data_IF_531549098252
#
_entry.id   IF_531549098252
#
_cell.length_a   1.000
_cell.length_b   1.000
_cell.length_c   1.000
_cell.angle_alpha   90.00
_cell.angle_beta   90.00
_cell.angle_gamma   90.00
#
_symmetry.space_group_name_H-M   'P 1'
#
loop_
_entity.id
_entity.type
_entity.pdbx_description
1 polymer ?
#
# COMPACT_ATOMS: atom_id res chain seq x y z
N UNK A 1 -72.15 52.74 1.42
CA UNK A 1 -72.83 51.43 1.58
C UNK A 1 -72.67 50.07 1.05
N UNK A 2 -70.98 50.23 1.04
CA UNK A 2 -70.75 48.95 0.36
C UNK A 2 -69.19 47.96 0.29
N UNK A 3 -69.56 47.82 1.92
CA UNK A 3 -67.97 47.39 2.75
C UNK A 3 -68.13 46.41 3.77
N UNK A 4 -69.49 46.18 4.35
CA UNK A 4 -70.09 44.65 5.05
C UNK A 4 -70.24 43.81 3.95
N UNK A 5 -69.73 43.10 2.26
CA UNK A 5 -70.80 42.00 1.92
C UNK A 5 -69.25 40.89 1.52
N UNK A 6 -68.67 41.77 1.66
CA UNK A 6 -66.92 40.94 1.08
C UNK A 6 -65.92 40.13 2.41
N UNK A 7 -66.71 40.65 3.05
CA UNK A 7 -65.77 40.00 4.54
C UNK A 7 -66.48 38.97 5.09
N UNK A 8 -67.69 38.68 4.92
CA UNK A 8 -68.52 37.49 5.27
C UNK A 8 -68.30 36.07 4.77
N UNK A 9 -68.08 36.26 3.14
CA UNK A 9 -67.71 34.71 2.01
C UNK A 9 -66.64 34.65 2.52
N UNK A 10 -65.23 35.12 2.62
CA UNK A 10 -64.05 34.45 3.17
C UNK A 10 -63.97 34.23 4.42
N UNK A 11 -64.66 34.33 5.43
CA UNK A 11 -64.84 33.64 6.36
C UNK A 11 -65.93 32.46 6.46
N UNK A 12 -66.79 31.99 5.96
CA UNK A 12 -67.51 31.34 5.40
C UNK A 12 -66.55 30.09 4.72
N UNK A 13 -65.31 30.70 3.64
CA UNK A 13 -64.29 29.71 3.02
C UNK A 13 -63.62 29.18 4.04
N UNK A 14 -62.97 29.81 5.13
CA UNK A 14 -61.75 28.81 6.03
C UNK A 14 -63.13 28.29 6.60
N UNK A 15 -63.78 28.57 7.11
CA UNK A 15 -64.69 27.68 8.34
C UNK A 15 -64.84 26.67 7.05
N UNK A 16 -65.49 26.62 5.99
CA UNK A 16 -65.59 24.97 5.53
C UNK A 16 -64.41 24.49 4.83
N UNK A 17 -63.13 25.21 4.86
CA UNK A 17 -62.09 24.21 4.52
C UNK A 17 -61.58 23.65 5.53
N UNK A 18 -61.37 24.19 6.84
CA UNK A 18 -60.83 23.61 8.04
C UNK A 18 -61.68 22.85 8.65
N UNK A 19 -62.99 23.24 8.35
CA UNK A 19 -63.85 21.56 8.55
C UNK A 19 -63.80 20.55 7.32
N UNK A 20 -63.54 20.72 6.49
CA UNK A 20 -62.72 19.37 5.41
C UNK A 20 -61.26 19.19 5.84
N UNK A 21 -60.46 19.89 6.40
CA UNK A 21 -59.08 19.33 6.52
C UNK A 21 -59.07 18.35 8.00
N UNK A 22 -60.37 18.87 8.82
CA UNK A 22 -60.34 18.12 9.88
C UNK A 22 -61.20 16.75 9.74
N UNK A 23 -61.95 16.09 8.95
CA UNK A 23 -62.81 14.94 9.08
C UNK A 23 -61.65 14.07 8.15
N UNK A 24 -60.55 14.66 7.65
CA UNK A 24 -59.67 13.10 7.07
C UNK A 24 -58.72 12.46 8.25
N UNK A 25 -58.93 13.05 9.27
CA UNK A 25 -58.06 12.59 10.27
C UNK A 25 -58.07 11.78 10.73
N UNK A 26 -59.82 11.42 10.49
CA UNK A 26 -60.31 10.90 11.69
C UNK A 26 -60.89 9.15 11.48
N UNK A 27 -60.57 9.38 9.91
CA UNK A 27 -61.16 7.51 9.38
C UNK A 27 -59.96 6.53 8.92
N UNK A 28 -58.87 7.34 9.34
CA UNK A 28 -57.75 6.42 8.89
C UNK A 28 -56.73 6.12 10.31
N UNK A 29 -57.05 5.25 10.97
CA UNK A 29 -56.30 4.88 12.11
C UNK A 29 -55.03 4.77 11.28
N UNK A 30 -53.73 5.18 12.49
CA UNK A 30 -52.37 5.57 12.26
C UNK A 30 -51.65 4.07 11.67
N UNK A 31 -51.42 3.60 10.51
CA UNK A 31 -51.09 2.01 11.01
C UNK A 31 -49.74 2.17 11.65
N UNK A 32 -50.20 1.28 12.64
CA UNK A 32 -49.05 1.09 14.31
C UNK A 32 -47.76 0.48 13.39
N UNK A 33 -46.69 0.96 13.62
CA UNK A 33 -45.30 1.05 12.99
C UNK A 33 -45.12 -0.54 13.80
N UNK A 34 -44.79 -1.25 12.70
CA UNK A 34 -44.46 -2.37 12.78
C UNK A 34 -43.35 -2.66 13.61
N UNK A 35 -43.55 -3.61 15.35
CA UNK A 35 -41.80 -3.69 15.22
C UNK A 35 -40.64 -3.64 15.11
N UNK A 36 -40.00 -2.59 15.21
CA UNK A 36 -38.75 -2.98 14.79
C UNK A 36 -37.86 -4.03 14.79
N UNK A 37 -37.59 -4.85 14.43
CA UNK A 37 -36.77 -6.56 14.59
C UNK A 37 -35.41 -5.53 15.40
N UNK A 38 -35.30 -6.04 16.59
CA UNK A 38 -33.60 -5.54 17.28
C UNK A 38 -32.72 -5.68 16.25
N UNK A 39 -32.11 -4.60 16.27
CA UNK A 39 -31.25 -4.28 15.13
C UNK A 39 -30.03 -5.19 15.51
N UNK A 40 -29.37 -6.21 15.16
CA UNK A 40 -28.60 -7.32 15.48
C UNK A 40 -27.88 -5.93 15.22
N UNK A 41 -26.52 -6.15 16.30
CA UNK A 41 -25.74 -5.51 17.12
C UNK A 41 -24.55 -5.79 16.27
N UNK A 42 -24.11 -5.34 14.89
CA UNK A 42 -23.21 -5.69 14.37
C UNK A 42 -22.26 -6.13 15.06
N UNK A 43 -21.21 -7.29 15.08
CA UNK A 43 -19.90 -8.12 16.19
C UNK A 43 -18.62 -6.91 15.67
N UNK A 44 -18.67 -6.25 16.78
CA UNK A 44 -17.24 -5.65 16.31
C UNK A 44 -16.33 -6.58 15.22
N UNK A 45 -15.70 -5.90 14.06
CA UNK A 45 -14.94 -6.58 13.43
C UNK A 45 -13.15 -6.74 14.25
N UNK A 46 -13.03 -7.46 13.69
CA UNK A 46 -11.70 -7.96 14.29
C UNK A 46 -10.63 -6.86 14.35
N UNK A 47 -9.80 -6.40 14.45
CA UNK A 47 -8.96 -4.75 14.24
C UNK A 47 -7.72 -5.47 13.71
N UNK A 48 -7.42 -5.84 12.04
CA UNK A 48 -6.30 -6.40 11.41
C UNK A 48 -5.21 -5.65 11.55
N UNK A 49 -5.27 -4.60 11.48
CA UNK A 49 -4.04 -3.53 11.57
C UNK A 49 -3.83 -3.34 12.27
N UNK A 50 -4.77 -3.28 13.78
CA UNK A 50 -3.87 -3.09 15.05
C UNK A 50 -3.45 -4.41 15.47
N UNK A 51 -3.67 -5.69 15.31
CA UNK A 51 -3.34 -6.91 15.24
C UNK A 51 -1.72 -6.84 14.48
N UNK A 52 -1.77 -6.33 13.41
CA UNK A 52 -0.32 -6.20 12.67
C UNK A 52 0.65 -5.72 13.21
N UNK A 53 0.56 -4.23 13.61
CA UNK A 53 1.11 -3.08 14.67
C UNK A 53 1.75 -4.16 15.89
N UNK A 54 0.91 -4.64 16.32
CA UNK A 54 1.62 -5.67 17.88
C UNK A 54 2.38 -6.17 17.60
N UNK A 55 1.73 -7.64 16.69
CA UNK A 55 2.91 -8.34 16.30
C UNK A 55 3.82 -7.93 15.67
N UNK A 56 4.15 -6.89 15.31
CA UNK A 56 5.39 -6.48 14.38
C UNK A 56 6.17 -5.71 15.36
N UNK A 57 6.16 -5.32 16.42
CA UNK A 57 6.51 -4.44 17.71
C UNK A 57 7.02 -5.91 18.52
N UNK A 58 6.41 -6.46 18.59
CA UNK A 58 6.48 -8.12 19.40
C UNK A 58 7.63 -8.89 18.62
N UNK A 59 7.54 -9.02 17.71
CA UNK A 59 8.66 -9.60 16.56
C UNK A 59 9.75 -9.02 16.80
N UNK A 60 9.95 -7.62 16.93
CA UNK A 60 10.86 -7.06 16.83
C UNK A 60 11.92 -6.83 17.63
N UNK A 61 11.05 -7.20 19.08
CA UNK A 61 11.59 -7.33 20.61
C UNK A 61 11.84 -8.70 20.83
N UNK A 62 11.02 -9.51 20.03
CA UNK A 62 11.69 -11.19 20.23
C UNK A 62 12.71 -11.37 19.35
N UNK A 63 12.97 -10.90 18.07
CA UNK A 63 14.08 -11.18 17.89
C UNK A 63 15.14 -10.59 17.63
N UNK A 64 15.08 -9.21 18.03
CA UNK A 64 16.17 -8.61 18.48
C UNK A 64 16.75 -8.80 19.98
N UNK A 65 17.97 -9.34 20.23
CA UNK A 65 18.49 -9.35 21.56
C UNK A 65 19.80 -8.82 21.70
N UNK A 66 20.57 -8.32 22.49
CA UNK A 66 22.01 -8.09 23.01
C UNK A 66 21.83 -8.17 24.27
N UNK A 67 23.09 -9.24 25.06
CA UNK A 67 23.23 -9.86 26.40
C UNK A 67 23.62 -8.44 26.83
N UNK A 68 23.93 -7.61 26.97
CA UNK A 68 24.49 -6.22 27.47
C UNK A 68 22.97 -5.11 27.58
N UNK A 69 21.86 -5.63 26.99
CA UNK A 69 20.72 -5.01 27.03
C UNK A 69 19.29 -5.75 27.08
N UNK A 70 19.64 -6.59 28.26
CA UNK A 70 17.93 -7.54 28.55
C UNK A 70 17.24 -7.11 29.11
N UNK A 71 17.66 -6.11 29.90
CA UNK A 71 16.50 -5.17 30.88
C UNK A 71 15.37 -4.54 29.43
N UNK A 72 16.22 -4.00 28.72
CA UNK A 72 15.50 -3.39 27.69
C UNK A 72 14.68 -3.93 26.52
N UNK A 73 15.15 -5.28 26.33
CA UNK A 73 14.25 -6.28 25.58
C UNK A 73 12.97 -6.56 26.04
N UNK A 74 13.13 -7.32 27.78
CA UNK A 74 11.96 -7.14 28.85
C UNK A 74 11.40 -6.44 28.68
N UNK A 75 10.94 -4.57 28.97
CA UNK A 75 10.41 -4.11 29.16
C UNK A 75 9.63 -4.05 27.87
N UNK A 76 10.44 -3.99 26.30
CA UNK A 76 9.55 -3.88 25.17
C UNK A 76 8.86 -5.08 24.83
N UNK A 77 8.92 -6.32 25.26
CA UNK A 77 8.29 -7.09 25.08
C UNK A 77 7.18 -6.94 26.77
N UNK A 78 7.37 -6.82 27.32
CA UNK A 78 6.22 -6.75 28.21
C UNK A 78 5.49 -5.53 28.29
N UNK A 79 5.25 -4.63 26.87
CA UNK A 79 4.20 -3.60 26.72
C UNK A 79 3.36 -4.12 25.68
N UNK A 80 3.62 -5.27 24.85
CA UNK A 80 2.68 -5.71 24.05
C UNK A 80 1.96 -7.24 24.62
N UNK A 81 2.49 -7.63 25.86
CA UNK A 81 1.74 -9.27 26.63
C UNK A 81 0.87 -8.55 27.85
N UNK A 82 0.50 -9.79 28.30
CA UNK A 82 -0.49 -9.71 29.48
C UNK A 82 0.60 -9.69 30.68
N UNK A 83 -0.54 -8.99 31.48
CA UNK A 83 -0.03 -8.89 32.98
C UNK A 83 0.83 -10.06 33.22
N UNK A 84 1.81 -10.42 34.23
CA UNK A 84 1.94 -11.72 34.78
C UNK A 84 2.71 -12.91 33.59
N UNK A 85 2.92 -12.40 32.02
CA UNK A 85 3.48 -13.39 30.78
C UNK A 85 4.99 -13.12 31.29
N UNK A 86 5.87 -14.25 30.97
CA UNK A 86 6.64 -14.58 31.14
C UNK A 86 7.41 -13.75 29.70
N UNK A 87 8.00 -12.24 30.01
CA UNK A 87 8.96 -11.26 29.30
C UNK A 87 10.03 -11.92 29.05
N UNK A 88 11.14 -12.58 29.39
CA UNK A 88 12.04 -13.72 28.53
C UNK A 88 11.50 -14.12 27.35
N UNK A 89 10.39 -14.75 27.11
CA UNK A 89 10.08 -15.79 26.45
C UNK A 89 11.26 -16.51 25.94
N UNK A 90 11.81 -17.25 27.01
CA UNK A 90 12.80 -18.32 26.47
C UNK A 90 14.12 -18.40 25.97
N UNK A 91 14.57 -16.84 25.95
CA UNK A 91 15.63 -16.56 25.88
C UNK A 91 16.57 -16.95 26.99
N UNK A 92 18.12 -17.32 26.40
CA UNK A 92 19.01 -17.60 28.04
C UNK A 92 19.84 -16.09 28.23
N UNK A 93 19.31 -15.02 27.67
CA UNK A 93 20.50 -13.86 28.08
C UNK A 93 21.46 -13.62 27.30
N UNK A 94 21.90 -15.02 26.23
CA UNK A 94 23.03 -14.72 25.53
C UNK A 94 23.09 -13.94 24.45
N UNK A 95 23.54 -13.70 23.98
CA UNK A 95 24.10 -12.99 22.42
C UNK A 95 23.79 -11.99 21.94
N UNK A 96 24.12 -11.64 20.36
CA UNK A 96 23.29 -10.44 19.97
C UNK A 96 23.06 -10.86 18.35
N UNK A 97 21.69 -10.41 17.97
CA UNK A 97 20.94 -10.30 17.05
C UNK A 97 20.69 -8.87 16.50
N UNK A 98 20.60 -8.08 15.59
CA UNK A 98 19.84 -6.71 14.92
C UNK A 98 18.99 -7.26 14.23
N UNK A 99 17.86 -6.52 14.51
CA UNK A 99 16.39 -6.38 13.42
C UNK A 99 16.36 -5.28 12.58
N UNK A 100 16.95 -5.94 11.46
CA UNK A 100 17.23 -4.53 10.50
C UNK A 100 15.46 -4.25 9.42
N UNK A 101 14.45 -5.01 9.76
CA UNK A 101 13.36 -4.41 8.93
C UNK A 101 12.26 -5.78 9.80
N UNK A 102 11.13 -5.32 9.71
CA UNK A 102 9.95 -6.06 9.81
C UNK A 102 8.85 -6.30 9.43
N UNK A 103 8.28 -6.86 8.83
CA UNK A 103 6.97 -6.77 7.80
C UNK A 103 5.81 -7.61 8.36
N UNK A 104 4.52 -7.50 8.69
CA UNK A 104 3.67 -7.95 9.34
C UNK A 104 2.38 -8.17 7.51
N UNK A 105 2.56 -9.54 7.94
CA UNK A 105 1.94 -10.25 6.75
C UNK A 105 0.30 -11.12 7.12
N UNK A 106 -0.16 -11.28 6.80
CA UNK A 106 -1.62 -12.04 6.52
C UNK A 106 -2.20 -12.17 7.84
N UNK A 107 -2.81 -11.94 8.72
CA UNK A 107 -3.79 -12.59 10.08
C UNK A 107 -4.69 -13.24 9.72
N UNK A 108 -4.51 -14.50 10.49
CA UNK A 108 -5.51 -15.65 10.23
C UNK A 108 -6.46 -15.34 11.59
N UNK A 109 -7.63 -14.87 11.43
CA UNK A 109 -8.51 -15.30 12.64
C UNK A 109 -8.86 -16.63 12.98
N UNK A 110 -9.01 -16.96 14.49
CA UNK A 110 -9.73 -18.22 15.14
C UNK A 110 -10.64 -17.94 15.80
N UNK A 111 -11.20 -18.67 17.09
CA UNK A 111 -12.16 -18.36 17.65
C UNK A 111 -11.78 -17.07 18.67
N UNK A 112 -12.70 -16.86 18.64
CA UNK A 112 -12.80 -16.11 20.53
C UNK A 112 -12.04 -14.86 20.59
N UNK A 113 -12.41 -14.44 19.73
CA UNK A 113 -11.47 -13.03 18.86
C UNK A 113 -9.71 -13.41 19.12
N UNK A 114 -9.31 -14.43 18.88
CA UNK A 114 -8.17 -14.53 18.77
C UNK A 114 -7.83 -14.83 17.21
N UNK A 115 -6.03 -14.13 17.03
CA UNK A 115 -5.68 -14.50 15.51
C UNK A 115 -4.43 -15.10 15.68
N UNK A 116 -3.80 -15.22 14.29
CA UNK A 116 -2.84 -15.55 14.56
C UNK A 116 -1.96 -14.17 12.80
N UNK A 117 -0.53 -13.35 13.62
CA UNK A 117 -0.28 -12.50 12.55
C UNK A 117 1.23 -13.50 11.79
N UNK A 118 1.37 -13.91 10.32
CA UNK A 118 2.59 -14.29 9.75
C UNK A 118 3.17 -12.63 9.93
N UNK A 119 4.06 -13.17 10.54
CA UNK A 119 5.27 -11.70 10.16
C UNK A 119 6.85 -12.41 10.02
N UNK A 120 7.19 -11.25 9.12
CA UNK A 120 8.55 -12.02 8.37
C UNK A 120 9.66 -10.75 8.72
N UNK A 121 10.58 -11.05 9.57
CA UNK A 121 12.04 -10.40 9.97
C UNK A 121 13.38 -10.24 9.60
N UNK A 122 13.81 -9.43 9.11
CA UNK A 122 15.23 -9.64 8.55
C UNK A 122 16.22 -9.23 9.67
N UNK A 123 16.88 -10.35 10.60
CA UNK A 123 17.77 -10.15 10.63
C UNK A 123 19.05 -10.37 10.44
N UNK A 124 19.82 -9.81 11.45
CA UNK A 124 21.68 -10.03 11.15
C UNK A 124 22.32 -10.37 12.97
N UNK A 125 23.00 -11.25 12.55
CA UNK A 125 23.57 -11.94 13.83
C UNK A 125 24.48 -10.98 14.42
N UNK A 126 25.23 -10.87 15.64
CA UNK A 126 26.11 -10.19 15.86
C UNK A 126 27.27 -10.41 15.01
N UNK A 127 28.27 -9.82 15.76
CA UNK A 127 29.96 -9.97 15.13
C UNK A 127 30.35 -10.80 15.79
N UNK A 128 30.67 -11.69 15.11
CA UNK A 128 31.57 -12.75 16.26
C UNK A 128 33.32 -12.14 15.87
N UNK A 129 33.71 -12.27 17.20
CA UNK A 129 35.56 -12.08 17.20
C UNK A 129 35.91 -13.31 16.44
N UNK A 130 36.69 -13.26 15.25
CA UNK A 130 37.46 -14.40 14.56
C UNK A 130 38.50 -15.14 15.43
N UNK A 131 38.65 -15.89 15.00
CA UNK A 131 39.37 -17.56 15.85
C UNK A 131 41.00 -16.25 15.71
N UNK A 132 41.74 -16.14 16.83
CA UNK A 132 42.78 -15.60 16.94
C UNK A 132 43.39 -16.45 16.87
N UNK A 133 44.63 -16.07 15.50
CA UNK A 133 45.63 -16.61 15.31
C UNK A 133 47.20 -16.51 15.28
N UNK A 134 47.41 -16.10 16.08
CA UNK A 134 48.85 -15.65 16.29
C UNK A 134 49.20 -14.38 16.80
N UNK A 135 48.50 -14.55 18.19
CA UNK A 135 48.07 -12.94 18.95
C UNK A 135 47.83 -12.09 18.34
N UNK A 136 47.14 -11.89 17.40
CA UNK A 136 46.50 -10.91 16.16
C UNK A 136 44.83 -11.18 16.17
N UNK A 137 44.22 -10.21 16.66
CA UNK A 137 43.03 -10.46 16.37
C UNK A 137 42.24 -10.57 15.01
N UNK A 138 41.87 -11.30 14.87
CA UNK A 138 41.18 -11.94 13.46
C UNK A 138 40.19 -10.15 13.37
N UNK A 139 40.27 -9.79 12.09
CA UNK A 139 39.08 -9.00 12.15
C UNK A 139 37.54 -9.45 12.03
N UNK A 140 36.79 -8.54 12.70
CA UNK A 140 35.46 -9.15 12.89
C UNK A 140 35.01 -9.98 11.59
N UNK A 141 33.87 -11.06 11.98
CA UNK A 141 33.25 -11.65 10.51
C UNK A 141 31.64 -11.04 10.68
N UNK A 142 31.21 -10.70 9.84
CA UNK A 142 29.60 -10.26 10.02
C UNK A 142 28.86 -10.75 9.46
N UNK A 143 28.00 -11.53 9.78
CA UNK A 143 27.79 -12.74 9.02
C UNK A 143 25.79 -12.05 8.63
N UNK A 144 26.16 -12.59 7.34
CA UNK A 144 24.92 -12.40 6.22
C UNK A 144 23.51 -11.86 7.00
N UNK A 145 22.74 -11.19 6.96
CA UNK A 145 21.42 -10.82 7.05
C UNK A 145 20.01 -11.93 6.73
N UNK A 146 19.54 -12.27 6.87
CA UNK A 146 18.58 -13.28 6.67
C UNK A 146 16.76 -12.60 6.93
N UNK A 147 16.06 -13.24 6.23
CA UNK A 147 15.11 -13.79 6.95
C UNK A 147 14.50 -14.44 7.59
N UNK A 148 14.01 -14.49 8.42
CA UNK A 148 12.72 -15.39 9.66
C UNK A 148 11.67 -15.05 9.69
N UNK A 149 10.59 -16.25 9.60
CA UNK A 149 9.27 -16.04 9.57
C UNK A 149 9.16 -16.26 11.04
N UNK A 150 7.82 -15.65 11.22
CA UNK A 150 7.13 -15.63 13.20
C UNK A 150 5.64 -16.01 12.75
N UNK A 151 4.91 -16.54 13.35
CA UNK A 151 3.59 -16.82 13.47
C UNK A 151 3.54 -16.06 14.90
N UNK A 152 2.72 -14.95 15.11
CA UNK A 152 2.68 -14.43 16.64
C UNK A 152 0.81 -15.22 16.71
N UNK A 153 0.66 -15.49 17.85
CA UNK A 153 -0.95 -15.68 18.68
C UNK A 153 -0.64 -14.23 19.26
N UNK A 154 -2.03 -13.60 19.00
CA UNK A 154 -2.37 -12.00 19.51
C UNK A 154 -4.19 -12.71 19.91
N UNK A 155 -4.93 -11.84 20.66
CA UNK A 155 -6.09 -11.53 20.41
C UNK A 155 -6.62 -10.49 21.04
N UNK A 156 -7.73 -9.95 20.37
CA UNK A 156 -8.50 -8.90 20.92
C UNK A 156 -8.91 -8.86 22.63
N UNK A 157 -8.68 -7.67 23.24
CA UNK A 157 -9.22 -8.01 24.91
C UNK A 157 -9.47 -6.64 25.25
N UNK A 158 -10.68 -5.94 25.70
CA UNK A 158 -10.94 -4.93 25.97
C UNK A 158 -11.07 -3.36 25.25
N UNK A 159 -11.11 -4.40 23.85
CA UNK A 159 -10.25 -3.02 22.55
C UNK A 159 -9.52 -3.23 22.68
N UNK A 160 -8.01 -3.81 23.31
CA UNK A 160 -6.84 -3.59 22.50
C UNK A 160 -6.03 -5.08 22.22
N UNK A 161 -5.52 -4.99 21.33
CA UNK A 161 -4.42 -6.10 20.60
C UNK A 161 -3.88 -6.72 21.95
N UNK A 162 -3.57 -7.70 22.19
CA UNK A 162 -2.31 -8.24 22.70
C UNK A 162 -1.41 -9.90 22.73
N UNK A 163 -0.30 -10.16 22.48
CA UNK A 163 -0.11 -11.26 22.44
C UNK A 163 -0.39 -12.26 23.40
N UNK A 164 -0.39 -13.20 23.06
CA UNK A 164 -1.33 -14.57 23.93
C UNK A 164 -0.35 -15.46 24.72
N UNK A 165 0.85 -15.61 23.58
CA UNK A 165 1.52 -16.47 24.10
C UNK A 165 3.03 -16.84 22.96
N UNK A 166 3.67 -17.89 22.74
CA UNK A 166 5.13 -17.72 22.77
C UNK A 166 4.84 -17.92 21.06
N UNK A 167 5.58 -16.97 20.00
CA UNK A 167 5.26 -17.64 18.51
C UNK A 167 5.91 -18.63 18.09
N UNK A 168 5.34 -19.49 16.92
CA UNK A 168 5.86 -20.19 16.20
C UNK A 168 7.36 -19.79 15.12
N UNK A 169 8.47 -20.25 14.94
CA UNK A 169 9.48 -20.49 13.89
C UNK A 169 8.80 -21.33 12.88
N UNK A 170 8.39 -19.93 11.61
CA UNK A 170 8.12 -20.79 10.30
C UNK A 170 8.91 -20.64 9.06
N UNK A 171 8.67 -21.06 7.51
CA UNK A 171 9.59 -21.00 6.70
C UNK A 171 8.71 -19.88 5.74
N UNK A 172 9.70 -19.51 5.38
CA UNK A 172 10.07 -18.30 4.41
C UNK A 172 9.72 -19.22 2.88
N UNK A 173 8.78 -18.69 2.17
CA UNK A 173 8.99 -19.22 -0.02
C UNK A 173 10.45 -18.51 -0.03
N UNK A 174 11.18 -19.29 -0.53
CA UNK A 174 12.23 -18.94 -1.55
C UNK A 174 12.22 -18.04 -2.44
N UNK A 175 11.11 -18.61 -3.51
CA UNK A 175 10.51 -17.57 -5.00
C UNK A 175 9.16 -17.20 -4.39
N UNK A 176 8.55 -16.31 -4.62
CA UNK A 176 7.04 -15.67 -4.79
C UNK A 176 6.54 -16.63 -5.85
N UNK A 177 4.66 -16.88 -5.72
CA UNK A 177 4.13 -17.32 -6.50
C UNK A 177 4.49 -16.99 -8.21
N UNK A 178 4.17 -18.11 -8.95
CA UNK A 178 3.69 -17.97 -10.53
C UNK A 178 2.94 -16.75 -10.66
N UNK A 179 3.47 -15.65 -11.55
CA UNK A 179 2.70 -14.35 -12.11
C UNK A 179 1.71 -15.28 -12.59
N UNK A 180 0.79 -14.67 -13.06
CA UNK A 180 -0.55 -14.75 -13.82
C UNK A 180 0.15 -14.44 -15.32
N UNK A 181 -0.14 -15.37 -16.56
CA UNK A 181 -0.04 -15.17 -17.79
C UNK A 181 -0.69 -13.78 -18.72
N UNK A 182 0.66 -13.26 -18.73
CA UNK A 182 0.10 -11.64 -19.49
C UNK A 182 0.07 -11.98 -21.61
N UNK A 183 -0.98 -11.45 -21.36
CA UNK A 183 -1.13 -11.73 -23.38
C UNK A 183 -0.15 -10.90 -23.59
N UNK A 184 0.91 -11.84 -24.77
CA UNK A 184 2.01 -11.07 -25.74
C UNK A 184 1.04 -9.58 -26.40
N UNK A 185 1.35 -8.75 -27.00
CA UNK A 185 0.88 -7.67 -27.60
C UNK A 185 2.20 -7.18 -28.83
N UNK A 186 1.22 -7.55 -29.96
CA UNK A 186 1.50 -7.63 -31.15
C UNK A 186 2.68 -6.19 -31.43
N UNK A 187 3.03 -6.02 -31.99
CA UNK A 187 4.06 -5.16 -32.12
C UNK A 187 4.24 -4.49 -33.82
N UNK A 188 4.62 -3.19 -33.63
CA UNK A 188 4.55 -2.18 -34.66
C UNK A 188 6.21 -1.72 -35.10
N UNK A 189 6.83 -2.31 -35.29
CA UNK A 189 8.36 -2.16 -35.77
C UNK A 189 8.79 -0.82 -36.67
N UNK A 190 7.42 -0.28 -37.70
CA UNK A 190 7.46 0.94 -38.41
C UNK A 190 7.69 1.91 -37.35
N UNK A 191 6.53 1.91 -36.73
CA UNK A 191 6.40 2.91 -35.54
C UNK A 191 7.79 3.06 -34.42
N UNK A 192 7.94 1.70 -34.06
CA UNK A 192 8.94 1.77 -33.28
C UNK A 192 9.82 2.33 -33.79
N UNK A 193 10.71 2.31 -34.83
CA UNK A 193 11.61 2.76 -35.50
C UNK A 193 11.58 4.58 -36.03
N UNK A 194 10.61 4.60 -35.97
CA UNK A 194 10.26 5.98 -35.98
C UNK A 194 10.26 6.94 -34.83
N UNK A 195 9.60 6.13 -33.90
CA UNK A 195 9.63 7.23 -32.57
C UNK A 195 10.49 6.93 -31.98
N UNK A 196 11.73 5.79 -31.53
CA UNK A 196 12.92 6.05 -30.91
C UNK A 196 13.32 6.84 -30.18
N UNK A 197 13.96 7.75 -31.49
CA UNK A 197 14.47 8.74 -30.84
C UNK A 197 13.49 9.85 -30.37
N UNK A 198 12.43 9.99 -30.82
CA UNK A 198 11.36 10.87 -29.81
C UNK A 198 11.42 10.53 -28.24
N UNK A 199 11.27 8.77 -28.25
CA UNK A 199 11.25 8.57 -26.71
C UNK A 199 12.27 8.41 -26.10
N UNK A 200 14.01 8.40 -27.03
CA UNK A 200 15.36 8.51 -26.30
C UNK A 200 15.38 9.82 -25.69
N UNK A 201 15.10 11.24 -26.59
CA UNK A 201 14.81 12.37 -26.20
C UNK A 201 13.97 12.80 -25.08
N UNK A 202 12.91 12.00 -25.12
CA UNK A 202 11.93 12.45 -23.85
C UNK A 202 12.90 11.69 -22.49
N UNK A 203 13.34 10.78 -22.30
CA UNK A 203 13.72 10.06 -21.18
C UNK A 203 15.41 10.63 -20.53
N UNK A 204 15.85 11.36 -21.57
CA UNK A 204 16.91 12.48 -21.19
C UNK A 204 16.12 13.65 -20.42
N UNK A 205 15.54 13.98 -20.97
CA UNK A 205 14.68 15.14 -20.32
C UNK A 205 14.03 15.19 -19.33
N UNK A 206 13.38 14.02 -18.80
CA UNK A 206 12.44 13.45 -17.91
C UNK A 206 13.84 13.24 -16.54
N UNK A 207 14.86 12.71 -16.71
CA UNK A 207 16.44 12.66 -15.56
C UNK A 207 16.23 14.21 -15.56
N UNK A 208 16.51 14.91 -16.64
CA UNK A 208 16.92 16.33 -16.10
C UNK A 208 15.53 17.05 -15.46
N UNK A 209 14.34 17.08 -15.63
CA UNK A 209 13.20 17.67 -15.34
C UNK A 209 12.76 18.49 -15.85
N UNK A 210 13.19 18.33 -16.93
CA UNK A 210 12.82 19.67 -18.54
C UNK A 210 12.18 18.98 -19.52
N UNK A 211 10.91 18.59 -19.12
CA UNK A 211 10.02 17.73 -19.98
C UNK A 211 9.09 18.71 -21.34
N UNK A 212 9.15 20.39 -21.16
CA UNK A 212 7.47 20.52 -21.75
C UNK A 212 8.27 20.83 -23.36
N UNK A 213 9.18 20.40 -23.64
CA UNK A 213 9.46 21.18 -25.22
C UNK A 213 9.60 19.26 -25.51
N UNK A 214 9.16 18.20 -24.97
CA UNK A 214 9.21 16.24 -25.23
C UNK A 214 7.98 16.03 -25.32
N UNK A 215 7.19 16.84 -23.86
CA UNK A 215 5.59 16.22 -23.69
C UNK A 215 4.99 16.63 -25.23
N UNK A 216 3.48 16.38 -24.90
CA UNK A 216 2.76 16.85 -25.31
C UNK A 216 1.66 17.90 -24.91
N UNK A 217 1.28 18.62 -25.53
CA UNK A 217 0.54 19.90 -25.00
C UNK A 217 -0.51 19.25 -23.83
N UNK A 218 -0.22 19.83 -22.61
CA UNK A 218 -1.35 19.85 -21.76
C UNK A 218 -0.93 18.66 -20.67
N UNK A 219 -0.27 17.47 -20.71
CA UNK A 219 0.61 16.40 -20.42
C UNK A 219 1.22 16.70 -18.97
N UNK A 220 0.62 15.87 -17.76
CA UNK A 220 1.44 16.05 -16.31
C UNK A 220 2.28 15.06 -16.54
N UNK A 221 3.67 15.29 -16.78
CA UNK A 221 4.30 13.78 -15.69
C UNK A 221 5.50 14.44 -15.35
N UNK A 222 5.45 14.23 -13.44
CA UNK A 222 6.10 14.37 -12.42
C UNK A 222 7.68 13.75 -12.55
N UNK A 223 8.66 14.92 -12.54
CA UNK A 223 9.90 14.65 -12.52
C UNK A 223 10.58 13.52 -11.44
N UNK A 224 11.41 13.20 -12.24
CA UNK A 224 12.51 12.50 -11.53
C UNK A 224 12.92 12.72 -10.81
N UNK A 225 13.53 11.87 -9.02
CA UNK A 225 13.96 12.07 -8.13
C UNK A 225 15.43 12.66 -8.39
N UNK A 226 16.37 13.61 -7.52
CA UNK A 226 17.51 13.93 -8.30
C UNK A 226 18.19 12.77 -7.44
N UNK A 227 19.64 12.77 -8.51
CA UNK A 227 20.69 11.60 -8.47
C UNK A 227 20.25 10.31 -8.82
N UNK A 228 18.79 10.47 -10.30
CA UNK A 228 18.64 9.38 -11.05
C UNK A 228 19.59 10.21 -12.85
N UNK A 229 20.44 9.90 -13.13
CA UNK A 229 20.81 10.17 -14.10
C UNK A 229 20.39 8.90 -15.42
N UNK A 230 20.03 9.54 -16.73
CA UNK A 230 20.11 8.95 -17.63
C UNK A 230 21.27 8.34 -18.67
N UNK A 231 21.37 7.33 -18.70
CA UNK A 231 22.57 6.04 -19.48
C UNK A 231 21.63 6.03 -20.50
N UNK A 232 20.72 5.59 -20.90
CA UNK A 232 20.07 5.58 -22.45
C UNK A 232 18.88 4.74 -22.49
N UNK A 233 18.04 4.61 -23.69
CA UNK A 233 17.02 3.43 -24.12
C UNK A 233 17.54 2.41 -24.82
N UNK A 234 17.64 1.61 -23.92
CA UNK A 234 17.73 0.18 -24.23
C UNK A 234 17.57 -0.42 -25.24
N UNK A 235 15.79 -0.24 -25.44
CA UNK A 235 14.98 -0.95 -26.49
C UNK A 235 13.60 -0.19 -26.40
N UNK A 236 12.89 -0.09 -27.80
CA UNK A 236 11.91 0.90 -27.43
C UNK A 236 11.31 -0.38 -28.24
N UNK A 237 9.89 -0.67 -28.29
CA UNK A 237 8.45 -1.25 -28.99
C UNK A 237 7.29 -0.40 -29.10
N UNK A 238 6.57 -0.14 -30.23
CA UNK A 238 5.23 0.44 -30.00
C UNK A 238 4.79 -0.84 -30.45
N UNK A 239 3.35 -0.87 -29.26
CA UNK A 239 2.03 -1.57 -30.30
C UNK A 239 1.61 -1.93 -31.23
N UNK A 240 1.02 -2.90 -31.90
CA UNK A 240 0.47 -2.85 -33.04
C UNK A 240 -0.88 -2.00 -32.68
N UNK A 241 -1.26 -1.04 -33.62
CA UNK A 241 -2.70 -0.26 -33.47
C UNK A 241 -2.30 0.60 -34.42
N UNK A 242 -3.85 1.90 -34.60
CA UNK A 242 -4.13 2.76 -35.72
C UNK A 242 -4.65 3.87 -34.55
N UNK A 243 -4.05 5.39 -35.31
CA UNK A 243 -4.30 6.31 -34.83
C UNK A 243 -3.14 7.03 -34.27
N UNK A 244 -3.67 8.26 -33.84
CA UNK A 244 -2.58 9.13 -33.63
C UNK A 244 -1.89 9.01 -31.99
N UNK A 245 -2.91 8.34 -31.12
CA UNK A 245 -2.31 7.68 -30.28
C UNK A 245 -2.21 6.92 -29.88
N UNK A 246 -0.99 6.43 -29.52
CA UNK A 246 -0.34 5.02 -29.71
C UNK A 246 0.70 4.57 -28.09
N UNK A 247 0.58 3.37 -27.58
CA UNK A 247 1.39 2.92 -26.39
C UNK A 247 2.56 1.64 -27.05
N UNK A 248 3.60 1.95 -26.22
CA UNK A 248 4.60 1.34 -26.46
C UNK A 248 5.42 0.85 -25.00
N UNK A 249 6.47 -0.26 -25.00
CA UNK A 249 7.16 -0.39 -24.10
C UNK A 249 8.91 0.20 -24.66
N UNK A 250 8.94 1.08 -23.27
CA UNK A 250 10.35 0.86 -23.45
C UNK A 250 11.22 0.06 -22.06
N UNK A 251 12.29 -0.37 -22.58
CA UNK A 251 13.49 -0.93 -21.49
C UNK A 251 14.67 0.55 -21.18
N UNK A 252 14.59 1.03 -20.39
CA UNK A 252 15.69 2.37 -19.73
C UNK A 252 16.67 2.01 -19.09
N UNK A 253 17.90 2.18 -19.43
CA UNK A 253 18.74 1.89 -18.27
C UNK A 253 19.06 3.73 -17.52
N UNK A 254 19.18 3.35 -16.32
CA UNK A 254 18.99 4.98 -15.47
C UNK A 254 20.54 4.28 -14.35
N UNK A 255 21.44 5.33 -14.37
CA UNK A 255 22.42 5.29 -13.13
C UNK A 255 21.55 5.82 -11.59
N UNK A 256 21.61 5.26 -10.58
CA UNK A 256 20.99 5.30 -9.43
C UNK A 256 21.62 5.04 -8.22
N UNK A 257 23.25 5.98 -7.10
CA UNK A 257 24.04 5.10 -5.95
C UNK A 257 24.86 4.43 -6.73
N UNK A 258 25.53 5.25 -7.49
CA UNK A 258 26.77 4.52 -8.35
C UNK A 258 26.74 3.42 -9.24
N UNK A 259 25.67 2.81 -9.37
CA UNK A 259 25.29 1.56 -9.58
C UNK A 259 24.32 1.55 -11.64
N UNK A 260 23.90 1.17 -12.58
CA UNK A 260 23.05 0.94 -13.58
C UNK A 260 22.22 -0.46 -13.28
N UNK A 261 20.94 0.67 -13.86
CA UNK A 261 19.64 -0.49 -13.66
C UNK A 261 19.02 -0.02 -14.22
N UNK A 262 18.40 -1.15 -15.34
CA UNK A 262 17.06 -1.07 -16.34
C UNK A 262 15.84 -0.66 -15.59
N UNK A 263 14.78 -0.23 -16.25
CA UNK A 263 13.57 -0.04 -15.65
C UNK A 263 12.38 -0.30 -16.71
N UNK A 264 11.71 -0.75 -17.29
CA UNK A 264 10.92 -0.90 -17.67
C UNK A 264 9.46 0.05 -17.76
N UNK A 265 9.23 0.79 -19.18
CA UNK A 265 7.97 1.71 -19.34
C UNK A 265 7.06 1.31 -19.86
N UNK A 266 5.92 1.55 -19.77
CA UNK A 266 4.65 2.16 -20.66
C UNK A 266 5.10 3.81 -21.36
N UNK A 267 4.87 3.51 -22.43
CA UNK A 267 4.83 5.15 -23.03
C UNK A 267 3.53 5.75 -23.79
N UNK A 268 2.83 6.52 -23.67
CA UNK A 268 1.93 6.62 -24.93
C UNK A 268 2.42 7.58 -25.41
N UNK A 269 2.79 7.66 -26.64
CA UNK A 269 2.57 8.95 -27.73
C UNK A 269 1.58 9.03 -28.60
N UNK A 270 1.56 10.58 -28.68
CA UNK A 270 0.72 11.07 -29.46
C UNK A 270 1.23 12.10 -30.66
N UNK A 271 0.78 11.99 -31.62
CA UNK A 271 0.98 12.60 -32.98
C UNK A 271 0.36 13.87 -32.85
N UNK A 272 1.50 15.01 -32.52
CA UNK A 272 1.45 16.57 -32.93
C UNK A 272 1.47 17.10 -34.37
N UNK A 273 0.31 17.96 -34.73
CA UNK A 273 0.37 18.49 -35.82
C UNK A 273 0.51 19.86 -35.55
N UNK A 274 1.58 20.34 -36.51
CA UNK A 274 1.97 21.64 -37.01
C UNK A 274 1.50 21.93 -38.03
N UNK A 275 1.41 22.82 -38.65
CA UNK A 275 1.64 23.62 -39.91
C UNK A 275 2.17 22.82 -41.11
N UNK A 276 3.32 22.70 -40.86
CA UNK A 276 4.81 22.24 -41.84
C UNK A 276 5.05 21.00 -41.36
N UNK A 277 4.70 20.33 -40.25
CA UNK A 277 5.38 19.01 -40.20
C UNK A 277 4.39 18.35 -38.86
N UNK A 278 4.58 17.09 -38.89
CA UNK A 278 3.98 16.28 -38.03
C UNK A 278 5.49 15.36 -36.91
N UNK A 279 5.12 15.53 -35.38
CA UNK A 279 6.32 15.24 -34.58
C UNK A 279 5.35 14.17 -33.27
N UNK A 280 6.12 13.03 -33.19
CA UNK A 280 5.38 11.90 -32.38
C UNK A 280 6.05 12.80 -30.69
N UNK A 281 5.25 13.12 -29.74
CA UNK A 281 5.35 13.32 -28.39
C UNK A 281 4.98 12.37 -27.37
N UNK A 282 6.27 12.49 -25.94
CA UNK A 282 5.06 11.43 -25.36
C UNK A 282 4.35 12.54 -24.62
N UNK A 283 2.74 11.03 -24.09
CA UNK A 283 1.80 11.97 -23.30
C UNK A 283 1.61 11.38 -22.18
N UNK A 284 2.36 10.64 -22.05
CA UNK A 284 2.05 10.16 -20.95
C UNK A 284 3.45 8.81 -20.34
N UNK A 285 3.92 8.70 -19.41
CA UNK A 285 4.71 7.39 -18.93
C UNK A 285 4.54 6.98 -17.61
N UNK A 286 4.31 5.67 -17.53
CA UNK A 286 3.87 4.60 -16.26
C UNK A 286 4.86 3.59 -16.24
N UNK A 287 5.70 3.18 -14.74
CA UNK A 287 6.57 2.57 -14.93
C UNK A 287 6.03 0.74 -15.07
N UNK A 288 6.34 -0.24 -15.09
CA UNK A 288 5.90 -1.56 -15.79
C UNK A 288 5.71 -1.87 -16.97
N UNK A 289 5.68 -3.19 -17.55
CA UNK A 289 5.33 -3.34 -18.83
C UNK A 289 3.68 -3.46 -18.99
N UNK A 290 2.45 -3.49 -18.04
CA UNK A 290 1.14 -3.35 -18.12
C UNK A 290 0.56 -2.21 -17.83
#
# INVERSE_FOLDING_TARGET
>A
MFVRRLGRGLVWFVVVLAAVTGVRAWFIPPKASAPQAPAVKAEAAYPDAAAQAVAARFARAYLGWDENKAEEREQLLASVLPPDADATMGWDGNGRQDVLAVQPGAVTKTKNAQARVRVEVLVRPGVEAGPAKDKKKAPPVQKAARWVGLDVPVAESAGEIVVTGRPGLVGIPKHGPEAPDTPTTETDPALSTQTNAAVDKFFSAYAAGDIDAVTAPGATVPALPAGVEYKGLVSWSADAGRGDSRTGTALVSWSLGGASVEQVYRVTITRVSTSDAHRWQVDDVRGGSA
#
